data_IF_850310031618
#
_entry.id   IF_850310031618
#
_cell.length_a   1.000
_cell.length_b   1.000
_cell.length_c   1.000
_cell.angle_alpha   90.00
_cell.angle_beta   90.00
_cell.angle_gamma   90.00
#
_symmetry.space_group_name_H-M   'P 1'
#
loop_
_entity.id
_entity.type
_entity.pdbx_description
1 polymer ?
#
# COMPACT_ATOMS: atom_id res chain seq x y z
N UNK A 1 22.21 17.78 -6.48
CA UNK A 1 22.19 17.17 -6.31
C UNK A 1 21.72 16.16 -7.54
N UNK A 2 21.74 14.64 -7.27
CA UNK A 2 20.84 13.61 -8.48
C UNK A 2 19.64 14.02 -8.24
N UNK A 3 18.56 13.65 -9.08
CA UNK A 3 17.37 13.59 -9.21
C UNK A 3 17.30 11.84 -8.87
N UNK A 4 15.98 11.08 -8.21
CA UNK A 4 16.26 10.11 -8.35
C UNK A 4 14.43 9.76 -9.24
N UNK A 5 14.93 8.67 -9.90
CA UNK A 5 14.38 8.81 -10.96
C UNK A 5 13.41 6.97 -11.04
N UNK A 6 12.44 6.96 -11.25
CA UNK A 6 11.52 5.31 -11.55
C UNK A 6 11.99 5.26 -13.04
N UNK A 7 12.53 3.63 -12.91
CA UNK A 7 12.86 3.31 -14.44
C UNK A 7 12.29 2.17 -14.95
N UNK A 8 11.83 1.53 -14.04
CA UNK A 8 11.10 0.26 -14.62
C UNK A 8 9.68 0.12 -12.95
N UNK A 9 8.98 -0.82 -13.45
CA UNK A 9 8.27 -1.38 -12.48
C UNK A 9 7.36 -2.75 -12.58
N UNK A 10 6.97 -3.60 -11.78
CA UNK A 10 6.06 -4.86 -11.47
C UNK A 10 5.66 -4.89 -10.94
N UNK A 11 4.75 -5.68 -10.96
CA UNK A 11 3.83 -6.14 -9.96
C UNK A 11 3.01 -7.58 -10.34
N UNK A 12 2.50 -8.44 -8.87
CA UNK A 12 2.03 -9.86 -9.58
C UNK A 12 0.84 -9.40 -9.24
N UNK A 13 0.03 -10.61 -9.88
CA UNK A 13 -1.50 -10.64 -9.28
C UNK A 13 -2.00 -10.15 -8.30
N UNK A 14 -3.02 -9.48 -7.46
CA UNK A 14 -3.69 -9.68 -6.32
C UNK A 14 -4.34 -11.03 -5.95
N UNK A 15 -3.73 -11.43 -5.00
CA UNK A 15 -4.64 -13.04 -4.51
C UNK A 15 -5.35 -12.65 -3.33
N UNK A 16 -6.83 -13.52 -3.28
CA UNK A 16 -7.74 -13.17 -2.16
C UNK A 16 -6.89 -14.28 -0.91
N UNK A 17 -6.56 -13.58 0.10
CA UNK A 17 -5.83 -14.41 1.42
C UNK A 17 -6.90 -15.92 1.68
N UNK A 18 -6.16 -16.75 1.99
CA UNK A 18 -6.50 -18.34 1.99
C UNK A 18 -7.73 -19.14 1.39
N UNK A 19 -7.78 -18.14 0.16
CA UNK A 19 -8.91 -18.95 -1.20
C UNK A 19 -8.64 -18.71 -2.25
N UNK A 20 -7.63 -17.95 -2.24
CA UNK A 20 -7.17 -17.44 -3.71
C UNK A 20 -6.10 -17.73 -4.59
N UNK A 21 -5.74 -17.34 -5.66
CA UNK A 21 -4.80 -17.54 -6.33
C UNK A 21 -3.30 -17.90 -6.02
N UNK A 22 -3.11 -17.20 -4.92
CA UNK A 22 -1.85 -16.85 -4.79
C UNK A 22 -1.90 -17.23 -3.34
N UNK A 23 -2.62 -18.29 -2.66
CA UNK A 23 -2.41 -18.46 -1.30
C UNK A 23 -1.34 -19.55 -0.78
N UNK A 24 -0.80 -20.15 -2.00
CA UNK A 24 0.27 -21.41 -1.77
C UNK A 24 1.95 -20.62 -2.15
N UNK A 25 1.88 -19.05 -2.79
CA UNK A 25 3.14 -19.01 -2.67
C UNK A 25 3.40 -18.25 -1.62
N UNK A 26 5.09 -18.46 -1.17
CA UNK A 26 6.11 -18.30 -0.71
C UNK A 26 6.14 -16.38 -0.56
N UNK A 27 6.64 -15.92 0.19
CA UNK A 27 6.63 -14.63 -0.10
C UNK A 27 7.78 -14.25 -0.94
N UNK A 28 9.11 -15.07 -0.40
CA UNK A 28 10.41 -15.03 -0.82
C UNK A 28 10.20 -14.97 -2.64
N UNK A 29 9.44 -16.43 -2.84
CA UNK A 29 9.28 -16.75 -4.16
C UNK A 29 8.19 -15.96 -4.90
N UNK A 30 7.58 -15.49 -4.66
CA UNK A 30 7.00 -14.40 -5.27
C UNK A 30 7.61 -13.29 -5.14
N UNK A 31 8.49 -12.41 -4.22
CA UNK A 31 9.12 -11.43 -4.01
C UNK A 31 10.71 -11.68 -5.15
N UNK A 32 10.76 -12.72 -5.42
CA UNK A 32 11.89 -12.68 -6.85
C UNK A 32 11.73 -13.00 -7.95
N UNK A 33 10.70 -13.62 -7.69
CA UNK A 33 9.76 -13.07 -9.59
C UNK A 33 9.40 -12.03 -9.78
N UNK A 34 8.56 -11.26 -8.54
CA UNK A 34 8.95 -9.88 -9.71
C UNK A 34 9.92 -8.84 -9.26
N UNK A 35 10.92 -9.01 -8.42
CA UNK A 35 11.95 -8.33 -8.50
C UNK A 35 12.62 -8.55 -10.11
N UNK A 36 12.93 -9.84 -9.97
CA UNK A 36 13.27 -10.55 -11.30
C UNK A 36 12.50 -9.45 -13.02
N UNK A 37 11.24 -9.47 -12.80
CA UNK A 37 10.51 -9.05 -13.98
C UNK A 37 10.95 -7.25 -13.60
N UNK A 38 10.76 -6.67 -12.43
CA UNK A 38 11.04 -5.63 -13.00
C UNK A 38 12.75 -5.24 -13.44
N UNK A 39 14.06 -6.00 -12.45
CA UNK A 39 15.19 -5.57 -13.35
C UNK A 39 15.55 -6.40 -15.46
N UNK A 40 14.09 -7.04 -15.60
CA UNK A 40 14.14 -7.45 -16.76
C UNK A 40 13.93 -6.67 -17.91
N UNK A 41 13.46 -5.30 -17.35
CA UNK A 41 12.74 -4.45 -18.27
C UNK A 41 14.07 -2.98 -18.18
N UNK A 42 15.05 -3.23 -17.36
CA UNK A 42 15.89 -2.31 -17.96
C UNK A 42 17.31 -2.80 -18.86
N UNK A 43 17.08 -2.71 -19.77
CA UNK A 43 17.80 -3.28 -20.65
C UNK A 43 19.86 -2.98 -20.42
N UNK A 44 20.52 -3.52 -20.07
CA UNK A 44 22.02 -3.82 -20.22
C UNK A 44 22.31 -3.57 -18.81
N UNK A 45 21.32 -3.61 -17.44
CA UNK A 45 21.33 -3.43 -16.01
C UNK A 45 21.92 -4.73 -15.58
N UNK A 46 23.42 -4.75 -15.00
CA UNK A 46 23.81 -6.16 -14.56
C UNK A 46 22.86 -5.83 -12.98
N UNK A 47 22.22 -6.82 -12.50
CA UNK A 47 21.56 -7.07 -11.26
C UNK A 47 22.97 -6.74 -10.17
N UNK A 48 23.71 -7.44 -10.46
CA UNK A 48 25.09 -7.04 -9.35
C UNK A 48 25.42 -5.86 -8.89
N UNK A 49 24.99 -4.84 -9.79
CA UNK A 49 25.27 -3.70 -9.87
C UNK A 49 24.54 -2.74 -9.09
N UNK A 50 23.53 -3.39 -8.43
CA UNK A 50 22.27 -2.83 -7.51
C UNK A 50 23.30 -2.38 -5.98
N UNK A 51 23.19 -1.18 -5.45
CA UNK A 51 23.71 -0.61 -4.17
C UNK A 51 22.75 -1.32 -3.06
N UNK A 52 21.64 -1.90 -3.07
CA UNK A 52 20.61 -1.91 -2.08
C UNK A 52 19.45 -2.73 -2.72
N UNK A 53 18.91 -3.49 -1.67
CA UNK A 53 17.32 -3.96 -1.97
C UNK A 53 16.81 -3.77 -0.71
N UNK A 54 15.28 -2.97 -1.15
CA UNK A 54 14.49 -2.41 0.32
C UNK A 54 13.59 -3.20 -0.06
N UNK A 55 13.52 -4.17 0.77
CA UNK A 55 11.87 -5.08 0.78
C UNK A 55 10.75 -4.99 1.18
N UNK A 56 9.57 -4.39 1.70
CA UNK A 56 8.89 -3.92 2.44
C UNK A 56 7.86 -5.02 3.08
N UNK A 57 7.97 -5.46 3.75
CA UNK A 57 6.81 -6.49 4.70
C UNK A 57 6.05 -5.55 5.75
N UNK A 58 4.49 -6.01 5.87
CA UNK A 58 4.20 -5.30 6.70
C UNK A 58 3.83 -6.09 8.14
N UNK A 59 4.36 -7.50 8.11
CA UNK A 59 4.34 -8.06 9.19
C UNK A 59 5.16 -9.11 8.98
N UNK A 60 6.50 -8.77 9.07
CA UNK A 60 8.06 -9.67 8.82
C UNK A 60 7.93 -10.52 10.00
N UNK A 61 7.73 -11.86 9.67
CA UNK A 61 7.80 -13.07 11.00
C UNK A 61 7.74 -14.37 9.82
N UNK A 62 8.15 -15.46 10.67
CA UNK A 62 8.11 -16.62 9.82
C UNK A 62 8.73 -16.59 8.55
N UNK A 63 8.35 -17.52 7.82
CA UNK A 63 8.75 -17.14 6.37
C UNK A 63 8.80 -15.74 5.78
N UNK A 64 8.32 -15.19 6.15
CA UNK A 64 8.53 -13.32 5.59
C UNK A 64 9.56 -12.84 6.86
N UNK A 65 10.45 -13.48 7.64
CA UNK A 65 11.74 -13.43 8.73
C UNK A 65 12.80 -13.42 7.98
N UNK A 66 13.71 -13.70 8.39
CA UNK A 66 15.25 -13.65 8.48
C UNK A 66 15.29 -12.33 7.21
N UNK A 67 15.84 -11.52 7.58
CA UNK A 67 16.11 -10.67 6.96
C UNK A 67 15.18 -10.79 5.30
N UNK A 68 14.38 -11.02 4.55
CA UNK A 68 13.61 -12.00 3.28
C UNK A 68 14.28 -11.08 2.67
N UNK A 69 14.74 -9.97 2.20
CA UNK A 69 15.34 -8.75 1.28
C UNK A 69 15.89 -9.82 0.90
N UNK A 70 17.36 -10.09 1.71
CA UNK A 70 18.85 -10.85 1.29
C UNK A 70 18.57 -12.05 1.16
N UNK A 71 17.40 -13.41 1.53
CA UNK A 71 16.72 -14.39 0.46
C UNK A 71 17.22 -14.63 -0.83
N UNK A 72 16.24 -12.99 -0.84
CA UNK A 72 15.58 -12.83 -2.15
C UNK A 72 16.54 -12.21 -3.04
N UNK A 73 17.51 -12.10 -2.80
CA UNK A 73 18.69 -11.46 -3.81
C UNK A 73 19.54 -12.84 -4.00
N UNK A 74 19.56 -13.61 -3.07
CA UNK A 74 20.14 -15.12 -2.97
C UNK A 74 19.54 -15.31 -4.62
N UNK A 75 18.45 -15.98 -4.23
CA UNK A 75 17.51 -16.78 -4.77
C UNK A 75 17.32 -15.90 -6.51
N UNK A 76 17.57 -14.45 -6.74
CA UNK A 76 18.22 -13.61 -7.80
C UNK A 76 19.13 -14.30 -8.39
N UNK A 77 20.41 -15.00 -7.92
CA UNK A 77 21.77 -15.04 -8.31
C UNK A 77 22.62 -12.98 -7.55
N UNK A 78 21.79 -12.79 -7.07
CA UNK A 78 22.44 -11.53 -6.50
C UNK A 78 22.86 -11.46 -5.53
N UNK A 79 24.25 -11.90 -5.66
CA UNK A 79 24.92 -12.76 -3.91
C UNK A 79 26.01 -11.63 -3.78
N UNK A 80 25.75 -10.26 -4.60
CA UNK A 80 26.81 -9.13 -3.93
C UNK A 80 26.31 -8.13 -3.51
N UNK A 81 24.49 -8.36 -3.79
CA UNK A 81 23.89 -7.21 -3.70
C UNK A 81 23.41 -7.45 -1.83
N UNK A 82 23.34 -6.17 -0.76
CA UNK A 82 23.26 -5.78 0.40
C UNK A 82 21.54 -5.98 -0.07
N UNK A 83 20.09 -6.32 1.45
CA UNK A 83 19.15 -6.30 1.43
C UNK A 83 19.16 -5.89 2.57
N UNK A 84 17.62 -5.13 2.79
CA UNK A 84 17.13 -4.87 4.48
C UNK A 84 15.91 -4.91 4.04
N UNK A 85 14.78 -5.76 4.90
CA UNK A 85 13.78 -6.44 5.03
C UNK A 85 12.81 -4.82 5.79
N UNK A 86 11.82 -4.22 5.15
CA UNK A 86 11.54 -2.52 6.20
C UNK A 86 10.19 -3.33 6.62
N UNK A 87 9.56 -2.86 7.77
CA UNK A 87 8.27 -2.74 8.15
C UNK A 87 8.07 -1.36 8.49
N UNK A 88 6.88 -0.90 7.81
CA UNK A 88 6.33 0.13 8.20
C UNK A 88 4.48 -0.26 7.47
N UNK A 89 4.01 -1.31 8.70
CA UNK A 89 2.71 -1.94 7.79
C UNK A 89 2.48 -1.42 6.32
N UNK A 90 1.26 -1.42 6.58
CA UNK A 90 0.60 -0.82 5.31
C UNK A 90 1.44 -0.31 4.26
N UNK A 91 2.34 0.77 4.35
CA UNK A 91 3.24 1.84 3.70
C UNK A 91 4.79 1.11 3.54
N UNK A 92 4.95 0.14 3.87
CA UNK A 92 6.53 -0.41 4.10
C UNK A 92 7.18 -0.43 2.54
N UNK A 93 6.23 -0.47 1.49
CA UNK A 93 6.87 -0.22 -0.20
C UNK A 93 6.83 1.04 -0.29
N UNK A 94 6.11 2.26 0.24
CA UNK A 94 6.54 3.35 0.43
C UNK A 94 7.91 3.99 1.26
N UNK A 95 7.78 3.55 2.53
CA UNK A 95 9.14 3.58 3.06
C UNK A 95 10.13 3.13 2.50
N UNK A 96 9.87 2.27 1.62
CA UNK A 96 11.77 1.62 1.03
C UNK A 96 11.83 2.46 0.03
N UNK A 97 10.99 2.98 -0.93
CA UNK A 97 11.48 3.97 -2.09
C UNK A 97 11.70 5.23 -1.36
N UNK A 98 11.17 5.78 0.05
CA UNK A 98 11.72 6.83 0.81
C UNK A 98 13.30 6.65 0.57
N UNK A 99 13.85 5.40 1.30
CA UNK A 99 14.89 5.08 1.54
C UNK A 99 15.56 5.24 0.34
N UNK A 100 15.14 4.90 -0.80
CA UNK A 100 16.27 4.58 -2.39
C UNK A 100 15.98 6.44 -2.51
N UNK A 101 14.74 7.17 -2.58
CA UNK A 101 14.96 8.38 -2.95
C UNK A 101 16.20 9.31 -1.99
N UNK A 102 16.31 8.82 -0.69
CA UNK A 102 16.94 9.86 0.15
C UNK A 102 18.22 8.99 -0.10
N UNK A 103 19.05 7.90 -0.31
CA UNK A 103 19.96 7.50 -0.45
C UNK A 103 20.76 8.12 -1.47
N UNK A 104 20.34 7.92 -2.82
CA UNK A 104 20.35 8.71 -4.16
C UNK A 104 20.44 10.27 -4.16
N UNK A 105 19.96 11.22 -3.27
CA UNK A 105 19.82 12.42 -3.15
C UNK A 105 20.80 13.01 -1.82
N UNK A 106 21.42 11.78 -0.82
CA UNK A 106 22.72 11.67 -0.23
C UNK A 106 23.60 11.56 -0.88
N UNK A 107 24.10 10.99 -1.98
CA UNK A 107 24.91 10.45 -2.85
C UNK A 107 25.75 9.44 -2.87
N UNK A 108 25.10 8.12 -1.84
CA UNK A 108 25.29 6.81 -1.45
C UNK A 108 25.18 6.01 -2.07
N UNK A 109 24.44 6.02 -3.20
CA UNK A 109 24.43 4.94 -4.45
C UNK A 109 23.38 5.40 -5.65
N UNK A 110 23.31 4.86 -6.81
CA UNK A 110 22.59 5.26 -7.80
C UNK A 110 21.84 4.18 -8.19
N UNK A 111 21.53 3.08 -8.05
CA UNK A 111 20.41 2.02 -8.05
C UNK A 111 20.52 1.46 -6.90
N UNK A 112 18.90 1.60 -6.95
CA UNK A 112 18.19 0.63 -5.74
C UNK A 112 17.02 -0.22 -6.22
N UNK A 113 16.59 -0.96 -5.78
CA UNK A 113 15.30 -1.70 -5.87
C UNK A 113 14.43 -1.80 -4.72
N UNK A 114 13.06 -0.39 -5.03
CA UNK A 114 12.14 -0.69 -4.23
C UNK A 114 11.46 -2.11 -4.07
N UNK A 115 10.88 -2.51 -3.12
CA UNK A 115 9.96 -3.84 -3.72
C UNK A 115 8.74 -3.77 -2.03
N UNK A 116 8.09 -4.77 -2.50
CA UNK A 116 7.49 -5.17 -0.85
C UNK A 116 6.21 -6.70 -1.44
N UNK A 117 5.95 -7.13 -0.50
CA UNK A 117 5.39 -8.01 -0.12
C UNK A 117 4.43 -8.41 0.85
N UNK A 118 3.38 -9.37 0.92
CA UNK A 118 2.60 -9.67 1.83
C UNK A 118 1.97 -10.97 1.52
N UNK A 119 1.73 -11.91 1.71
CA UNK A 119 1.42 -13.30 1.69
C UNK A 119 0.37 -13.30 2.94
N UNK A 120 -1.16 -13.05 3.08
CA UNK A 120 -1.82 -12.92 4.45
C UNK A 120 -2.17 -14.37 4.77
N UNK A 121 -2.28 -15.00 3.66
CA UNK A 121 -2.40 -16.51 3.31
C UNK A 121 -1.09 -17.51 4.43
N UNK A 122 -0.47 -16.75 4.15
CA UNK A 122 1.03 -17.71 5.07
C UNK A 122 1.27 -17.10 5.83
N UNK A 123 0.89 -16.44 6.97
CA UNK A 123 0.44 -15.79 8.49
C UNK A 123 0.51 -17.28 9.24
N UNK A 124 -0.05 -18.47 9.04
CA UNK A 124 -0.26 -18.96 9.66
C UNK A 124 1.42 -20.09 10.04
N UNK A 125 2.39 -19.68 9.30
CA UNK A 125 3.60 -20.12 8.95
C UNK A 125 4.51 -19.09 9.96
N UNK A 126 3.95 -18.26 10.31
CA UNK A 126 5.00 -17.04 11.74
C UNK A 126 4.21 -15.82 11.08
N UNK A 127 4.19 -15.23 12.56
CA UNK A 127 3.92 -13.68 11.84
C UNK A 127 4.77 -13.00 13.25
N UNK A 128 5.51 -12.08 12.97
CA UNK A 128 5.77 -11.18 14.08
C UNK A 128 4.29 -10.70 15.29
N UNK A 129 3.61 -10.68 15.04
CA UNK A 129 2.45 -9.89 15.99
C UNK A 129 1.59 -11.23 16.56
N UNK A 130 1.97 -12.50 16.30
CA UNK A 130 0.92 -13.32 16.57
C UNK A 130 1.43 -14.30 17.65
N UNK A 131 2.94 -14.08 18.38
CA UNK A 131 2.93 -14.98 19.61
C UNK A 131 2.06 -14.51 20.72
N UNK A 132 1.85 -15.51 21.70
CA UNK A 132 1.06 -15.16 22.73
C UNK A 132 2.27 -14.19 23.54
N UNK A 133 1.83 -13.41 24.38
CA UNK A 133 2.55 -12.55 25.69
C UNK A 133 3.53 -11.91 25.28
N UNK A 134 3.58 -11.21 23.90
CA UNK A 134 4.48 -10.23 22.98
C UNK A 134 4.22 -9.28 23.33
N UNK A 135 2.42 -9.05 23.84
CA UNK A 135 1.95 -7.30 23.71
C UNK A 135 2.89 -7.35 24.79
N UNK A 136 3.01 -5.40 25.01
CA UNK A 136 3.45 -4.68 26.33
C UNK A 136 2.09 -4.46 27.17
N UNK A 137 2.37 -4.97 28.43
CA UNK A 137 1.14 -4.96 29.20
C UNK A 137 0.94 -3.82 30.10
N UNK A 138 1.68 -2.61 29.64
CA UNK A 138 1.36 -1.14 29.47
C UNK A 138 0.11 -0.89 28.73
N UNK A 139 -0.15 -1.59 27.76
CA UNK A 139 -1.42 -0.98 27.15
C UNK A 139 -2.65 -2.10 27.39
N UNK A 140 -2.45 -2.97 28.51
CA UNK A 140 -4.01 -3.69 28.84
C UNK A 140 -4.83 -2.73 29.25
N UNK A 141 -4.93 -1.62 30.13
CA UNK A 141 -6.11 -1.04 30.08
C UNK A 141 -6.77 -0.16 28.64
N UNK A 142 -5.70 0.13 27.78
CA UNK A 142 -6.21 0.91 25.97
C UNK A 142 -6.68 -0.59 25.66
N UNK A 143 -5.83 -1.69 25.46
CA UNK A 143 -6.86 -2.39 24.77
C UNK A 143 -8.06 -3.12 25.14
N UNK A 144 -8.62 -2.91 26.63
CA UNK A 144 -9.23 -3.49 27.37
C UNK A 144 -10.66 -2.21 26.91
N UNK A 145 -10.52 -1.40 27.26
CA UNK A 145 -11.05 0.04 26.28
C UNK A 145 -11.18 -0.20 25.23
N UNK A 146 -10.59 -0.58 23.81
CA UNK A 146 -10.80 -0.66 22.12
C UNK A 146 -11.57 -2.05 22.49
N UNK A 147 -11.85 -3.38 23.12
CA UNK A 147 -12.43 -4.72 23.25
C UNK A 147 -13.82 -4.13 23.94
N UNK A 148 -13.79 -3.09 24.59
CA UNK A 148 -15.14 -2.19 25.21
C UNK A 148 -16.05 -1.81 23.83
N UNK A 149 -15.15 -1.14 23.25
CA UNK A 149 -15.84 -0.07 22.22
C UNK A 149 -16.26 -1.21 21.05
N UNK A 150 -16.03 -1.69 21.23
CA UNK A 150 -15.84 -3.07 20.32
C UNK A 150 -17.25 -3.85 20.38
N UNK A 151 -18.04 -3.75 21.41
CA UNK A 151 -19.08 -4.35 21.31
C UNK A 151 -20.57 -3.24 21.67
N UNK A 152 -19.98 -2.11 20.73
CA UNK A 152 -21.14 -1.02 20.54
C UNK A 152 -20.80 -0.20 21.20
N UNK A 153 -22.24 1.10 20.84
CA UNK A 153 -22.84 1.79 21.39
C UNK A 153 -21.37 2.86 22.10
N UNK A 154 -20.58 3.26 21.70
CA UNK A 154 -19.65 4.05 22.69
C UNK A 154 -18.60 4.87 21.35
N UNK A 155 -18.98 6.33 21.48
CA UNK A 155 -18.22 7.01 20.80
C UNK A 155 -16.55 6.77 21.10
N UNK A 156 -16.00 7.04 19.86
CA UNK A 156 -14.35 7.27 20.05
C UNK A 156 -13.98 8.78 21.25
N UNK A 157 -13.41 8.72 21.91
CA UNK A 157 -12.82 9.99 22.16
C UNK A 157 -10.88 9.94 22.96
N UNK A 158 -10.45 11.02 22.69
CA UNK A 158 -9.30 10.85 22.60
C UNK A 158 -8.51 10.21 23.87
N UNK A 159 -8.11 9.31 24.27
CA UNK A 159 -7.77 8.53 25.66
C UNK A 159 -6.35 9.62 25.62
N UNK A 160 -5.85 10.84 25.60
CA UNK A 160 -4.60 11.49 25.48
C UNK A 160 -5.61 12.72 26.95
N UNK A 161 -6.69 12.75 26.11
CA UNK A 161 -7.35 14.05 26.91
C UNK A 161 -7.63 13.84 28.61
N UNK A 162 -7.48 12.43 28.46
CA UNK A 162 -7.72 12.26 30.44
C UNK A 162 -6.45 11.44 30.79
N UNK A 163 -5.58 11.55 29.53
CA UNK A 163 -4.04 10.96 30.66
C UNK A 163 -3.63 9.17 30.51
N UNK A 164 -5.06 9.21 29.23
CA UNK A 164 -4.50 7.10 29.11
C UNK A 164 -3.57 7.56 27.79
N UNK A 165 -3.13 6.13 27.81
CA UNK A 165 -2.53 5.89 26.61
C UNK A 165 -3.41 5.26 25.85
N UNK A 166 -3.28 5.62 24.02
CA UNK A 166 -4.01 5.19 23.01
C UNK A 166 -3.47 3.47 22.74
N UNK A 167 -4.51 2.45 22.32
CA UNK A 167 -4.13 1.24 22.26
C UNK A 167 -3.50 1.24 20.58
N UNK A 168 -1.91 1.49 20.72
CA UNK A 168 -1.00 0.99 20.21
C UNK A 168 -1.62 -0.51 19.12
N UNK A 169 -2.36 -1.28 19.60
CA UNK A 169 -2.59 -2.61 18.94
C UNK A 169 -3.55 -3.10 18.44
N UNK A 170 -4.37 -1.66 18.53
CA UNK A 170 -6.03 -1.19 17.93
C UNK A 170 -5.95 -2.34 16.79
N UNK A 171 -7.00 -3.18 16.99
CA UNK A 171 -7.39 -3.72 14.85
C UNK A 171 -7.76 -2.48 14.22
N UNK A 172 -7.02 -2.92 12.53
CA UNK A 172 -7.65 -1.64 11.28
C UNK A 172 -9.07 -1.42 11.49
N UNK A 173 -9.89 -2.48 11.44
CA UNK A 173 -11.01 -2.01 11.40
C UNK A 173 -11.86 -1.74 12.57
N UNK A 174 -11.75 -1.57 14.23
CA UNK A 174 -11.89 -0.59 14.71
C UNK A 174 -11.53 0.58 15.26
N UNK A 175 -10.03 1.00 14.31
CA UNK A 175 -10.21 2.23 13.76
C UNK A 175 -11.14 2.94 12.48
N UNK A 176 -11.03 2.31 11.64
CA UNK A 176 -12.24 2.94 11.07
C UNK A 176 -13.62 2.90 11.90
N UNK A 177 -13.77 1.85 12.10
CA UNK A 177 -15.23 2.40 12.88
C UNK A 177 -14.90 3.62 13.96
N UNK A 178 -14.21 3.98 14.50
CA UNK A 178 -13.44 4.87 15.14
C UNK A 178 -13.70 6.07 14.26
N UNK A 179 -12.68 6.23 13.02
CA UNK A 179 -13.08 7.54 12.18
C UNK A 179 -14.33 7.40 11.40
N UNK A 180 -15.13 6.32 11.08
CA UNK A 180 -16.63 6.61 10.88
C UNK A 180 -17.45 7.63 11.79
N UNK A 181 -17.37 7.11 12.92
CA UNK A 181 -17.90 7.80 13.85
C UNK A 181 -17.83 9.43 14.55
N UNK A 182 -16.30 9.52 14.28
CA UNK A 182 -15.92 11.32 14.54
C UNK A 182 -16.03 11.64 13.58
N UNK A 183 -16.31 11.45 12.49
CA UNK A 183 -16.44 11.83 11.21
C UNK A 183 -18.51 12.23 10.72
N UNK A 184 -19.04 11.18 11.25
CA UNK A 184 -20.18 11.29 10.98
C UNK A 184 -20.99 11.01 9.80
N UNK A 185 -20.01 9.67 9.21
CA UNK A 185 -20.09 9.34 7.99
C UNK A 185 -21.08 8.05 8.33
N UNK A 186 -21.84 8.42 7.03
CA UNK A 186 -22.96 7.52 7.10
C UNK A 186 -22.61 6.59 6.35
N UNK A 187 -23.45 4.75 6.71
CA UNK A 187 -23.07 3.81 6.00
C UNK A 187 -23.28 3.82 4.62
N UNK A 188 -24.89 4.76 4.10
CA UNK A 188 -24.82 4.88 2.78
C UNK A 188 -23.81 5.47 2.04
N UNK A 189 -23.05 6.31 2.11
CA UNK A 189 -21.90 7.11 1.75
C UNK A 189 -20.36 6.40 1.42
N UNK A 190 -20.54 5.34 2.66
CA UNK A 190 -19.13 4.34 2.26
C UNK A 190 -19.41 3.36 1.73
N UNK A 191 -20.57 2.60 1.30
CA UNK A 191 -20.83 1.75 0.45
C UNK A 191 -21.03 2.21 -1.00
N UNK A 192 -21.69 3.62 -1.25
CA UNK A 192 -21.75 4.25 -2.70
C UNK A 192 -19.95 4.39 -3.19
N UNK A 193 -18.94 4.30 -1.58
CA UNK A 193 -17.68 4.29 -2.21
C UNK A 193 -17.48 3.30 -2.81
N UNK A 194 -17.73 2.41 -2.14
CA UNK A 194 -17.41 1.10 -2.47
C UNK A 194 -17.47 0.60 -3.75
N UNK A 195 -19.13 0.57 -3.98
CA UNK A 195 -19.51 0.42 -5.53
C UNK A 195 -18.68 1.31 -6.50
N UNK A 196 -18.47 2.85 -6.34
CA UNK A 196 -17.48 3.29 -7.37
C UNK A 196 -16.32 2.63 -7.71
N UNK A 197 -15.68 2.05 -6.37
CA UNK A 197 -13.84 1.47 -6.45
C UNK A 197 -14.13 0.39 -7.35
N UNK A 198 -15.17 -0.35 -6.95
CA UNK A 198 -15.59 -1.30 -7.98
C UNK A 198 -15.81 -1.56 -9.08
N UNK A 199 -16.83 -0.47 -9.71
CA UNK A 199 -17.41 -0.29 -10.83
C UNK A 199 -16.24 0.40 -11.88
N UNK A 200 -15.45 1.35 -11.38
CA UNK A 200 -13.78 1.90 -11.74
C UNK A 200 -13.22 0.81 -11.95
N UNK A 201 -12.73 0.00 -11.27
CA UNK A 201 -11.83 -1.17 -11.48
C UNK A 201 -12.59 -2.11 -12.78
N UNK A 202 -13.95 -2.38 -12.73
CA UNK A 202 -14.46 -3.46 -13.33
C UNK A 202 -14.22 -2.70 -15.31
N UNK A 203 -14.62 -1.18 -15.07
CA UNK A 203 -14.10 -0.34 -16.15
C UNK A 203 -12.59 -0.63 -16.42
N UNK A 204 -11.47 -0.09 -15.66
CA UNK A 204 -10.35 -0.13 -15.78
C UNK A 204 -9.91 -1.46 -16.69
N UNK A 205 -10.73 -3.04 -16.33
CA UNK A 205 -10.21 -4.15 -16.72
C UNK A 205 -10.70 -3.87 -18.02
N UNK A 206 -12.01 -4.12 -18.44
CA UNK A 206 -12.92 -3.70 -19.50
C UNK A 206 -11.86 -3.17 -20.76
N UNK A 207 -11.27 -2.02 -19.95
CA UNK A 207 -10.71 -0.92 -21.20
C UNK A 207 -8.65 -0.95 -21.23
N UNK A 208 -8.93 -2.73 -20.50
CA UNK A 208 -6.93 -3.38 -20.71
C UNK A 208 -6.05 -2.42 -19.89
N UNK A 209 -6.64 -1.46 -18.98
CA UNK A 209 -5.37 -0.68 -18.11
C UNK A 209 -5.02 -1.89 -17.23
N UNK A 210 -5.43 -2.68 -16.19
CA UNK A 210 -4.65 -3.69 -15.40
C UNK A 210 -3.72 -4.52 -15.98
N UNK A 211 -4.18 -4.61 -17.28
CA UNK A 211 -3.40 -5.75 -17.86
C UNK A 211 -2.17 -5.39 -18.44
N UNK A 212 -1.72 -4.26 -18.55
CA UNK A 212 -0.60 -3.42 -18.41
C UNK A 212 0.69 -3.41 -17.63
N UNK A 213 0.12 -3.77 -16.43
CA UNK A 213 1.04 -3.50 -14.90
C UNK A 213 1.18 -4.99 -14.63
N UNK A 214 0.16 -5.81 -14.72
CA UNK A 214 0.31 -6.83 -14.06
C UNK A 214 1.19 -8.27 -14.83
N UNK A 215 2.52 -8.39 -14.32
CA UNK A 215 3.36 -9.65 -14.72
C UNK A 215 2.38 -10.86 -14.17
N UNK A 216 2.12 -11.80 -15.08
CA UNK A 216 1.89 -13.15 -14.74
C UNK A 216 2.55 -14.31 -13.94
N UNK A 217 2.26 -14.66 -12.92
CA UNK A 217 3.08 -15.58 -12.09
C UNK A 217 2.97 -16.87 -12.15
N UNK A 218 3.22 -18.13 -12.33
CA UNK A 218 3.36 -19.33 -12.42
C UNK A 218 3.07 -19.90 -11.24
N UNK A 219 2.26 -20.40 -10.36
CA UNK A 219 1.85 -20.76 -8.79
C UNK A 219 2.65 -22.46 -8.93
N UNK A 220 2.86 -22.85 -7.92
CA UNK A 220 3.80 -23.68 -7.37
C UNK A 220 2.99 -24.95 -7.87
N UNK A 221 1.89 -25.36 -7.64
CA UNK A 221 0.99 -26.55 -8.42
C UNK A 221 0.87 -26.01 -10.34
N UNK A 222 1.21 -25.35 -11.08
CA UNK A 222 1.51 -24.92 -12.33
C UNK A 222 0.24 -23.78 -12.78
N UNK A 223 -0.36 -23.68 -12.21
CA UNK A 223 -1.36 -22.50 -13.08
C UNK A 223 -0.58 -21.02 -13.18
N UNK A 224 -0.94 -20.30 -14.00
CA UNK A 224 -0.63 -19.34 -14.54
C UNK A 224 -2.13 -18.21 -13.89
N UNK A 225 -1.44 -17.57 -13.52
CA UNK A 225 -2.17 -16.40 -12.66
C UNK A 225 -2.10 -14.83 -13.25
N UNK A 226 -2.85 -14.17 -14.00
CA UNK A 226 -2.86 -13.06 -14.94
C UNK A 226 -3.49 -11.71 -14.46
N UNK A 227 -4.31 -12.19 -13.70
CA UNK A 227 -5.77 -11.40 -13.19
C UNK A 227 -5.67 -11.42 -11.40
N UNK A 228 -6.19 -9.59 -10.83
CA UNK A 228 -6.42 -10.02 -9.96
C UNK A 228 -7.67 -10.71 -8.80
N UNK A 229 -7.77 -11.36 -8.22
CA UNK A 229 -9.14 -11.80 -7.42
C UNK A 229 -10.09 -11.00 -6.88
N UNK A 230 -9.71 -9.54 -6.47
CA UNK A 230 -10.78 -8.94 -5.87
C UNK A 230 -12.11 -8.54 -6.98
N UNK A 231 -11.54 -8.13 -8.27
CA UNK A 231 -12.77 -7.24 -8.96
C UNK A 231 -13.63 -8.19 -8.99
N UNK A 232 -14.87 -7.20 -9.07
CA UNK A 232 -16.22 -7.71 -9.85
C UNK A 232 -17.41 -7.14 -10.23
N UNK A 233 -17.71 -7.59 -11.34
CA UNK A 233 -18.93 -7.11 -12.18
C UNK A 233 -19.77 -6.12 -11.72
N UNK A 234 -20.21 -5.76 -12.38
CA UNK A 234 -22.43 -5.29 -11.56
C UNK A 234 -22.24 -5.30 -10.46
N UNK A 235 -21.18 -4.72 -9.79
CA UNK A 235 -21.60 -3.90 -8.00
C UNK A 235 -22.96 -3.09 -8.51
N UNK A 236 -23.84 -3.57 -7.18
CA UNK A 236 -24.64 -1.68 -7.27
C UNK A 236 -24.56 -1.65 -5.45
N UNK A 237 -25.58 -0.57 -5.45
CA UNK A 237 -25.52 0.10 -3.75
C UNK A 237 -26.61 -1.07 -3.45
N UNK A 238 -27.76 -1.41 -4.23
CA UNK A 238 -28.91 -1.90 -3.90
C UNK A 238 -28.23 -3.46 -3.20
N UNK A 239 -27.53 -4.56 -3.88
CA UNK A 239 -26.34 -5.34 -4.18
C UNK A 239 -25.61 -5.28 -2.64
N UNK A 240 -25.12 -4.25 -2.20
CA UNK A 240 -24.51 -4.27 -1.00
C UNK A 240 -25.26 -3.83 0.07
N UNK A 241 -26.35 -3.01 -0.05
CA UNK A 241 -26.68 -2.28 1.90
C UNK A 241 -26.70 -3.33 2.44
N UNK A 242 -27.37 -4.41 2.71
CA UNK A 242 -27.57 -5.17 3.32
C UNK A 242 -26.69 -6.12 4.08
N UNK A 243 -25.39 -5.47 3.31
CA UNK A 243 -24.21 -6.46 4.29
C UNK A 243 -24.01 -6.01 5.70
N UNK A 244 -23.91 -6.90 6.44
CA UNK A 244 -23.66 -7.12 7.78
C UNK A 244 -22.39 -6.48 8.17
N UNK A 245 -22.03 -5.13 9.22
CA UNK A 245 -20.94 -4.93 9.60
C UNK A 245 -20.32 -6.21 10.66
N UNK A 246 -18.89 -5.92 9.95
CA UNK A 246 -17.98 -6.71 10.32
C UNK A 246 -17.21 -6.27 11.39
N UNK A 247 -16.66 -5.17 12.05
CA UNK A 247 -15.94 -4.98 13.41
C UNK A 247 -16.84 -4.33 14.61
N UNK A 248 -17.96 -4.24 14.61
CA UNK A 248 -18.94 -3.61 15.73
C UNK A 248 -20.67 -3.63 15.18
N UNK A 249 -21.43 -4.32 16.05
CA UNK A 249 -22.75 -4.92 15.89
C UNK A 249 -23.69 -3.86 15.49
N UNK A 250 -22.93 -2.47 15.90
CA UNK A 250 -23.72 -1.09 15.53
C UNK A 250 -22.70 -0.58 14.39
N UNK A 251 -21.67 -1.01 13.92
CA UNK A 251 -20.73 -0.71 13.03
C UNK A 251 -21.43 0.16 11.60
N UNK A 252 -20.39 0.53 10.84
CA UNK A 252 -20.69 1.05 9.53
C UNK A 252 -20.10 0.30 8.28
N UNK A 253 -19.20 -0.36 8.60
CA UNK A 253 -17.88 -1.15 7.79
C UNK A 253 -18.07 -2.45 7.26
N UNK A 254 -18.26 -2.56 6.25
CA UNK A 254 -18.54 -4.00 5.91
C UNK A 254 -17.42 -4.73 4.75
N UNK A 255 -18.27 -5.81 4.47
CA UNK A 255 -17.21 -6.76 3.30
C UNK A 255 -17.60 -5.77 1.85
N UNK A 256 -18.56 -5.00 1.44
CA UNK A 256 -18.57 -3.81 0.60
C UNK A 256 -17.83 -2.62 0.53
N UNK A 257 -17.46 -1.93 1.60
CA UNK A 257 -16.94 -0.89 1.69
C UNK A 257 -15.23 -1.14 2.12
N UNK A 258 -14.74 -2.04 2.44
CA UNK A 258 -13.60 -2.35 2.79
C UNK A 258 -12.55 -3.00 1.87
N UNK A 259 -11.06 -2.89 1.93
CA UNK A 259 -10.46 -4.09 0.78
C UNK A 259 -10.59 -5.73 1.90
N UNK A 260 -9.95 -6.80 1.24
CA UNK A 260 -9.66 -8.03 1.63
C UNK A 260 -8.60 -7.90 2.30
N UNK A 261 -8.38 -9.51 2.98
CA UNK A 261 -6.83 -9.90 3.48
C UNK A 261 -6.29 -9.83 1.75
N UNK A 262 -5.10 -9.82 1.65
CA UNK A 262 -4.52 -10.34 0.09
C UNK A 262 -3.26 -10.84 0.14
N UNK A 263 -2.86 -11.88 -0.55
CA UNK A 263 -1.51 -11.87 -1.04
C UNK A 263 -1.25 -11.10 -2.47
N UNK A 264 0.07 -10.62 -2.74
CA UNK A 264 0.82 -10.10 -3.87
C UNK A 264 2.21 -9.68 -3.60
N UNK A 265 3.19 -9.11 -4.32
CA UNK A 265 4.41 -8.86 -4.16
C UNK A 265 4.54 -7.54 -5.23
N UNK A 266 5.28 -6.42 -5.35
CA UNK A 266 6.04 -5.55 -6.52
C UNK A 266 6.98 -5.14 -6.04
N UNK A 267 7.47 -4.33 -7.16
CA UNK A 267 8.71 -3.65 -7.11
C UNK A 267 8.73 -2.87 -8.43
N UNK A 268 9.72 -1.78 -7.72
CA UNK A 268 10.38 -0.45 -8.66
C UNK A 268 11.68 -0.60 -8.75
N UNK A 269 12.50 -0.23 -9.90
CA UNK A 269 13.32 0.21 -9.46
C UNK A 269 14.22 1.72 -10.03
N UNK A 270 15.08 1.80 -8.83
CA UNK A 270 14.74 3.80 -8.78
C UNK A 270 16.67 3.86 -9.13
N UNK A 271 16.87 4.82 -10.06
CA UNK A 271 18.12 5.22 -10.15
C UNK A 271 18.34 6.75 -9.79
N UNK A 272 19.80 6.79 -10.06
CA UNK A 272 20.16 8.28 -9.86
C UNK A 272 19.81 8.56 -11.73
N UNK A 273 19.33 10.17 -11.83
CA UNK A 273 18.76 10.67 -13.40
C UNK A 273 20.33 10.15 -14.16
N UNK A 274 21.60 10.72 -13.46
CA UNK A 274 22.88 10.34 -14.39
C UNK A 274 22.91 8.98 -14.47
N UNK A 275 23.18 8.05 -13.38
CA UNK A 275 23.17 6.62 -13.77
C UNK A 275 22.13 5.78 -15.38
N UNK A 276 20.67 6.70 -15.01
CA UNK A 276 19.68 6.35 -15.80
C UNK A 276 20.22 6.99 -17.15
N UNK A 277 20.88 7.71 -17.37
CA UNK A 277 20.90 8.47 -18.79
C UNK A 277 22.84 7.81 -19.02
N UNK A 278 23.50 7.11 -18.39
CA UNK A 278 24.91 6.34 -18.95
C UNK A 278 24.12 5.01 -19.23
N UNK A 279 23.17 4.00 -18.36
CA UNK A 279 22.54 3.17 -19.04
C UNK A 279 21.61 3.40 -20.56
N UNK A 280 21.63 3.96 -20.54
CA UNK A 280 20.54 4.46 -21.33
C UNK A 280 18.68 4.29 -21.13
N UNK A 281 18.53 3.87 -19.96
CA UNK A 281 17.48 3.74 -19.39
C UNK A 281 16.40 5.16 -19.24
N UNK A 282 15.53 4.29 -19.76
CA UNK A 282 14.12 5.87 -19.92
C UNK A 282 13.42 5.92 -18.73
N UNK A 283 14.02 7.25 -17.90
CA UNK A 283 12.93 7.12 -16.79
C UNK A 283 11.14 7.49 -17.50
N UNK A 284 10.80 6.52 -16.14
CA UNK A 284 8.98 6.40 -16.00
C UNK A 284 8.68 8.21 -15.49
N UNK A 285 8.94 8.17 -14.23
CA UNK A 285 9.01 9.18 -13.67
C UNK A 285 9.98 9.77 -12.57
N UNK A 286 10.24 11.04 -12.35
CA UNK A 286 11.04 11.05 -10.80
C UNK A 286 10.52 11.75 -9.68
N UNK A 287 10.71 11.26 -8.68
CA UNK A 287 10.69 11.29 -7.25
C UNK A 287 10.81 12.82 -6.86
N UNK A 288 9.61 13.28 -6.42
CA UNK A 288 9.65 14.42 -6.31
C UNK A 288 9.97 15.01 -5.04
N UNK A 289 9.05 14.31 -3.80
CA UNK A 289 8.64 14.79 -2.73
C UNK A 289 8.44 13.16 -2.21
N UNK A 290 8.86 12.90 -0.58
CA UNK A 290 7.82 12.63 0.50
C UNK A 290 7.07 12.82 1.46
N UNK A 291 6.64 12.43 2.03
CA UNK A 291 5.78 13.24 3.47
C UNK A 291 5.39 12.03 4.62
N UNK A 292 5.82 12.25 5.51
CA UNK A 292 5.58 10.83 6.51
C UNK A 292 5.00 12.08 8.04
N UNK A 293 3.68 11.22 8.61
CA UNK A 293 3.12 11.62 9.80
C UNK A 293 2.71 10.95 10.77
N UNK A 294 2.78 11.49 12.06
CA UNK A 294 1.56 10.14 13.02
C UNK A 294 0.61 11.02 13.80
N UNK A 295 0.01 10.27 14.22
CA UNK A 295 -1.22 10.64 15.21
C UNK A 295 -1.48 9.46 16.23
N UNK A 296 -2.70 9.56 16.70
CA UNK A 296 -3.28 8.53 17.63
C UNK A 296 -3.37 7.14 16.60
N UNK A 297 -3.02 5.88 17.34
CA UNK A 297 -3.06 4.72 16.35
C UNK A 297 -4.65 4.34 16.77
N UNK A 298 -5.63 4.96 16.96
CA UNK A 298 -7.35 4.75 17.28
C UNK A 298 -7.60 5.04 16.30
N UNK A 299 -7.13 6.71 15.57
CA UNK A 299 -7.71 6.80 14.04
C UNK A 299 -6.55 7.29 13.11
N UNK A 300 -5.97 5.94 12.68
CA UNK A 300 -4.59 6.37 12.32
C UNK A 300 -5.78 6.53 10.13
N UNK A 301 -7.03 6.22 10.55
CA UNK A 301 -7.23 6.28 9.19
C UNK A 301 -7.03 7.43 8.33
N UNK A 302 -6.96 8.90 9.26
CA UNK A 302 -6.70 10.49 9.04
C UNK A 302 -5.16 10.24 8.53
N UNK A 303 -4.07 9.72 9.16
CA UNK A 303 -2.72 9.80 8.52
C UNK A 303 -2.22 10.04 7.51
N UNK A 304 -2.99 9.86 5.86
CA UNK A 304 -2.86 10.28 4.75
C UNK A 304 -3.03 11.95 5.00
N UNK A 305 -4.02 12.20 6.03
CA UNK A 305 -4.14 14.48 5.64
C UNK A 305 -2.85 14.96 5.87
N UNK A 306 -2.26 14.43 7.22
CA UNK A 306 -0.69 15.06 7.10
C UNK A 306 0.30 14.97 6.92
N UNK A 307 0.57 13.54 6.42
CA UNK A 307 1.77 12.91 5.24
C UNK A 307 1.33 14.10 4.11
N UNK A 308 0.13 13.64 3.52
CA UNK A 308 0.01 14.62 2.24
C UNK A 308 0.33 16.20 2.38
N UNK A 309 0.06 16.99 3.74
CA UNK A 309 0.54 17.75 3.69
C UNK A 309 1.68 18.57 3.79
N UNK A 310 2.67 17.39 4.27
CA UNK A 310 4.13 17.47 4.76
C UNK A 310 4.47 17.33 3.04
N UNK A 311 4.06 16.05 2.61
CA UNK A 311 4.45 16.51 1.12
C UNK A 311 4.46 17.05 -0.33
N UNK A 312 3.38 17.58 0.21
CA UNK A 312 3.16 18.72 -0.79
C UNK A 312 3.99 20.16 -0.23
N UNK A 313 4.03 20.72 1.05
CA UNK A 313 5.17 21.71 1.33
C UNK A 313 6.49 21.13 1.20
N UNK A 314 7.08 20.07 0.95
CA UNK A 314 8.64 19.42 0.89
C UNK A 314 8.42 19.93 -0.65
N UNK A 315 7.87 19.66 -1.35
CA UNK A 315 7.53 20.03 -2.85
C UNK A 315 7.27 21.10 -3.22
N UNK A 316 7.18 21.81 -2.29
CA UNK A 316 6.63 23.29 -2.50
C UNK A 316 5.52 23.40 -3.59
N UNK A 317 4.35 22.71 -3.31
CA UNK A 317 3.34 22.50 -4.39
C UNK A 317 2.04 22.58 -3.58
N UNK A 318 1.14 22.75 -4.19
CA UNK A 318 -0.15 22.73 -3.55
C UNK A 318 -0.93 21.30 -4.06
N UNK A 319 -2.26 21.14 -3.69
CA UNK A 319 -3.04 20.57 -4.39
C UNK A 319 -3.17 20.30 -5.59
N UNK A 320 -3.88 21.53 -5.77
CA UNK A 320 -4.28 22.16 -7.09
C UNK A 320 -3.17 21.68 -8.07
N UNK A 321 -1.65 21.63 -8.02
CA UNK A 321 -0.81 21.30 -8.84
C UNK A 321 -0.93 19.72 -9.14
N UNK A 322 -1.69 19.09 -8.49
CA UNK A 322 -1.83 17.60 -8.66
C UNK A 322 -2.79 16.62 -9.29
N UNK A 323 -1.92 16.45 -10.61
CA UNK A 323 -2.85 15.78 -11.69
C UNK A 323 -4.08 14.34 -11.32
N UNK A 324 -3.51 13.53 -10.95
CA UNK A 324 -4.11 12.11 -10.82
C UNK A 324 -3.68 12.13 -8.50
N UNK A 325 -4.86 11.32 -7.93
CA UNK A 325 -4.76 11.00 -6.68
C UNK A 325 -4.62 9.47 -6.60
N UNK A 326 -3.91 8.80 -5.66
CA UNK A 326 -4.05 7.62 -5.28
C UNK A 326 -4.05 6.97 -3.97
N UNK A 327 -5.01 6.84 -2.89
CA UNK A 327 -5.61 7.24 -2.00
C UNK A 327 -5.50 5.67 -1.32
N UNK A 328 -4.62 4.82 -0.70
CA UNK A 328 -5.43 3.74 -0.69
C UNK A 328 -6.51 2.44 0.21
N UNK A 329 -7.38 2.43 -0.51
CA UNK A 329 -8.41 2.17 -0.05
C UNK A 329 -8.13 0.92 0.77
N UNK A 330 -7.95 1.58 2.53
CA UNK A 330 -7.94 0.30 3.00
C UNK A 330 -9.40 -0.03 3.63
N UNK A 331 -10.15 1.37 3.85
CA UNK A 331 -11.63 0.94 4.53
C UNK A 331 -12.28 2.45 3.46
N UNK A 332 -13.17 2.89 2.93
CA UNK A 332 -13.79 3.91 2.55
C UNK A 332 -14.13 4.69 3.90
N UNK A 333 -14.08 4.21 4.95
CA UNK A 333 -14.37 5.21 5.92
C UNK A 333 -13.06 6.04 6.57
N UNK A 334 -12.15 5.63 5.87
CA UNK A 334 -10.71 6.70 5.95
C UNK A 334 -10.40 7.16 5.03
N UNK A 335 -10.61 6.95 3.33
CA UNK A 335 -10.41 7.72 2.44
C UNK A 335 -11.43 8.72 2.41
N UNK A 336 -12.94 8.61 2.63
CA UNK A 336 -13.89 9.40 2.92
C UNK A 336 -13.49 10.81 3.30
N UNK A 337 -13.03 10.69 4.26
CA UNK A 337 -12.85 12.07 4.84
C UNK A 337 -11.23 12.60 4.57
N UNK A 338 -10.66 11.63 3.96
CA UNK A 338 -9.48 12.00 3.98
C UNK A 338 -8.92 12.86 2.60
N UNK A 339 -9.66 12.04 1.57
CA UNK A 339 -10.03 13.00 0.32
C UNK A 339 -10.29 14.50 0.43
N UNK A 340 -11.94 14.50 1.36
CA UNK A 340 -12.17 15.99 1.99
C UNK A 340 -11.50 16.69 2.80
N UNK A 341 -10.90 16.30 3.63
CA UNK A 341 -9.90 17.18 4.11
C UNK A 341 -8.69 17.90 3.25
N UNK A 342 -8.66 17.14 2.20
CA UNK A 342 -7.59 17.88 1.57
C UNK A 342 -7.62 18.57 0.13
N UNK A 343 -9.25 18.45 0.20
CA UNK A 343 -10.02 19.16 -1.01
C UNK A 343 -9.72 18.55 -2.51
N UNK A 344 -9.40 17.66 -2.46
CA UNK A 344 -9.16 16.49 -3.46
C UNK A 344 -10.60 16.59 -4.26
N UNK A 345 -10.45 16.18 -5.85
CA UNK A 345 -11.36 16.13 -6.39
C UNK A 345 -11.77 15.02 -6.80
N UNK A 346 -13.20 14.30 -6.91
CA UNK A 346 -13.30 12.82 -6.57
C UNK A 346 -13.29 12.60 -7.92
N UNK A 347 -13.16 13.19 -8.84
CA UNK A 347 -13.02 12.75 -10.26
C UNK A 347 -11.34 12.52 -10.65
N UNK A 348 -10.27 13.02 -9.57
CA UNK A 348 -8.81 13.12 -9.76
C UNK A 348 -8.58 11.86 -9.40
N UNK A 349 -9.64 11.11 -7.96
CA UNK A 349 -9.05 10.02 -6.66
C UNK A 349 -9.34 8.66 -7.73
N UNK A 350 -8.59 7.85 -7.20
CA UNK A 350 -8.74 6.55 -7.59
C UNK A 350 -9.47 6.55 -9.07
N UNK A 351 -8.71 6.65 -10.10
CA UNK A 351 -9.63 7.11 -11.25
C UNK A 351 -9.87 5.94 -12.00
N UNK A 352 -9.01 4.71 -11.67
CA UNK A 352 -8.99 3.14 -11.84
C UNK A 352 -9.54 2.27 -11.05
N UNK A 353 -10.14 3.14 -10.11
CA UNK A 353 -10.93 1.60 -8.62
C UNK A 353 -9.51 1.28 -7.94
N UNK A 354 -9.64 1.05 -6.45
CA UNK A 354 -8.77 1.07 -5.66
C UNK A 354 -8.86 -0.18 -4.89
N UNK A 355 -7.88 -0.41 -3.65
CA UNK A 355 -7.94 -1.72 -2.75
C UNK A 355 -9.14 -2.31 -2.26
N UNK A 356 -10.54 -1.41 -2.16
CA UNK A 356 -11.81 -2.06 -2.39
C UNK A 356 -11.70 -3.05 -3.16
N UNK A 357 -11.32 -2.77 -4.50
CA UNK A 357 -11.77 -3.71 -5.66
C UNK A 357 -10.42 -4.65 -5.92
N UNK A 358 -9.47 -3.99 -6.15
CA UNK A 358 -8.33 -5.10 -6.27
C UNK A 358 -7.40 -5.54 -5.15
N UNK A 359 -7.75 -5.14 -4.08
CA UNK A 359 -6.76 -5.55 -2.66
C UNK A 359 -5.93 -4.78 -1.91
N UNK A 360 -5.18 -5.13 -0.97
CA UNK A 360 -4.40 -4.53 -0.42
C UNK A 360 -3.34 -5.61 0.65
N UNK A 361 -2.33 -6.03 -0.21
CA UNK A 361 -1.39 -6.94 0.37
C UNK A 361 -0.44 -5.81 1.00
N UNK A 362 -0.22 -5.58 2.34
CA UNK A 362 0.16 -4.48 3.20
C UNK A 362 1.46 -4.14 2.89
N UNK A 363 2.51 -4.90 2.86
CA UNK A 363 4.18 -4.91 1.96
C UNK A 363 4.40 -3.78 1.07
N UNK A 364 2.93 -4.89 -0.21
CA UNK A 364 3.30 -4.96 -1.43
C UNK A 364 2.79 -3.15 -1.86
N UNK A 365 1.72 -2.68 -1.34
CA UNK A 365 0.73 -1.48 -1.73
C UNK A 365 1.41 -0.52 -2.22
N UNK A 366 2.25 -0.20 -1.47
CA UNK A 366 2.96 1.00 -1.62
C UNK A 366 3.83 1.17 -3.19
N UNK A 367 4.40 0.00 -3.14
CA UNK A 367 4.90 -0.39 -4.56
C UNK A 367 4.20 -0.45 -5.55
N UNK A 368 2.90 -1.09 -5.22
CA UNK A 368 1.68 -1.50 -6.43
C UNK A 368 1.02 0.09 -6.79
N UNK A 369 1.06 0.94 -5.89
CA UNK A 369 0.52 2.42 -5.95
C UNK A 369 1.40 2.83 -6.67
N UNK A 370 2.66 2.70 -7.10
CA UNK A 370 3.45 3.46 -7.72
C UNK A 370 3.59 2.81 -9.24
N UNK A 371 3.32 1.53 -9.11
CA UNK A 371 3.36 1.17 -10.94
C UNK A 371 2.01 1.74 -10.73
N UNK A 372 0.55 1.58 -10.34
CA UNK A 372 -0.64 1.84 -10.75
C UNK A 372 -0.84 3.18 -11.03
N UNK A 373 -0.12 4.50 -10.54
CA UNK A 373 0.05 5.54 -11.08
C UNK A 373 0.96 6.08 -12.15
N UNK A 374 2.13 5.35 -12.24
CA UNK A 374 3.01 5.38 -13.19
C UNK A 374 2.57 5.09 -14.56
N UNK A 375 1.35 4.08 -14.54
CA UNK A 375 0.67 3.63 -15.85
C UNK A 375 -0.50 4.50 -15.70
N UNK A 376 -1.43 5.13 -14.95
CA UNK A 376 -2.51 5.94 -14.40
C UNK A 376 -2.06 7.75 -15.76
N UNK A 377 -0.81 7.88 -14.56
CA UNK A 377 -0.10 9.15 -15.61
C UNK A 377 0.12 9.15 -17.21
N UNK A 378 0.29 7.90 -17.64
CA UNK A 378 0.85 7.52 -19.59
C UNK A 378 -0.77 7.38 -19.37
N UNK A 379 -2.06 6.68 -19.17
CA UNK A 379 -2.57 6.77 -20.03
C UNK A 379 -3.57 7.60 -19.99
N UNK A 380 -4.14 8.42 -18.77
CA UNK A 380 -4.24 9.65 -18.69
C UNK A 380 -3.83 10.67 -19.16
N UNK A 381 -2.66 10.42 -20.25
CA UNK A 381 -1.81 11.75 -20.55
C UNK A 381 -1.76 12.64 -19.32
N UNK A 382 -1.19 12.25 -18.35
CA UNK A 382 -1.09 13.23 -17.29
C UNK A 382 0.21 13.41 -16.72
N UNK A 383 1.24 14.44 -15.49
CA UNK A 383 2.31 14.53 -15.30
C UNK A 383 2.56 14.67 -13.86
N UNK A 384 1.99 14.84 -13.01
CA UNK A 384 1.78 14.87 -11.75
C UNK A 384 0.90 13.59 -10.86
N UNK A 385 1.58 12.78 -9.94
CA UNK A 385 0.70 12.01 -9.00
C UNK A 385 0.97 12.10 -7.78
N UNK A 386 0.05 12.05 -7.10
CA UNK A 386 0.32 11.73 -5.60
C UNK A 386 -0.31 10.65 -5.25
N UNK A 387 0.50 9.97 -4.27
CA UNK A 387 0.00 8.30 -3.83
C UNK A 387 0.33 8.85 -2.23
N UNK A 388 -0.83 8.13 -1.17
CA UNK A 388 -1.21 8.58 -0.18
C UNK A 388 -1.93 7.16 0.77
N UNK A 389 -1.42 7.07 2.16
CA UNK A 389 -1.85 5.74 2.60
C UNK A 389 -1.92 6.51 4.08
N UNK A 390 -2.75 5.66 4.74
CA UNK A 390 -2.97 5.03 6.33
C UNK A 390 -2.10 4.45 6.87
N UNK A 391 -1.66 4.09 7.46
CA UNK A 391 -0.49 3.14 8.19
C UNK A 391 -0.62 2.74 9.81
N UNK A 392 -0.96 1.36 9.66
CA UNK A 392 -1.07 0.96 11.43
C UNK A 392 -0.23 1.90 12.52
N UNK A 393 -0.57 1.74 13.42
CA UNK A 393 -0.17 2.36 14.51
C UNK A 393 0.27 3.88 14.39
N UNK A 394 -1.08 3.94 13.91
CA UNK A 394 -1.32 6.01 13.51
C UNK A 394 0.00 6.39 13.07
N UNK A 395 -0.08 6.41 12.15
CA UNK A 395 0.95 6.83 10.78
C UNK A 395 0.39 7.19 9.78
N UNK A 396 0.91 8.07 8.53
CA UNK A 396 0.41 7.95 7.29
C UNK A 396 1.72 8.39 6.44
N UNK A 397 1.53 8.03 4.90
CA UNK A 397 2.72 8.21 3.81
C UNK A 397 1.98 9.22 2.88
N UNK A 398 2.73 9.80 2.11
CA UNK A 398 2.61 10.47 0.81
C UNK A 398 3.71 10.35 0.38
N UNK A 399 3.67 10.42 -1.26
CA UNK A 399 4.39 10.36 -2.22
C UNK A 399 3.96 11.39 -3.45
N UNK A 400 5.40 12.22 -4.45
CA UNK A 400 4.52 12.77 -5.25
C UNK A 400 5.40 12.39 -6.35
N UNK A 401 5.27 12.08 -7.39
CA UNK A 401 5.80 11.83 -8.40
C UNK A 401 5.35 12.69 -9.87
N UNK A 402 6.67 12.82 -11.17
CA UNK A 402 6.40 13.24 -12.34
C UNK A 402 6.83 12.66 -13.00
N UNK A 403 5.83 12.82 -13.92
CA UNK A 403 6.20 11.92 -15.46
C UNK A 403 7.03 12.49 -15.98
N UNK A 404 8.36 11.87 -16.80
CA UNK A 404 9.39 12.23 -17.55
C UNK A 404 9.96 12.59 -19.06
#
# INVERSE_FOLDING_TARGET
>A
MPEAVIVSAARSPIGRANKGSLKDFRPDDLSALIIKAALDKVDGLDPNTVDDLYLGCGLPGGESGNNMARIVNVLNGMDLVPGATITRYCASSVQTTRMAFHAIKAGEGDIFISAGVETVSRFAKGTSDHWPDTKNHRYDDAMARTEKMAEGGIDWHDPREDGQLPDAYIAMGQTAENVARLRGLSRQELDEFGVRSQNLAEKAINDGFWAREITSVTTPDGVVVSADDGPRAGVTYDGIKDLKPVFRPDGVVTAGNCCALNDGAAAVVIMSDTKAAELGAKPLARIVATGVSGLSPEIMGLGPVEATKRALANAKMSIGDIDLVEINEAFAAQVVPSYQDLGIDIDRLNVNGGAIAVGHPFGMTGARLQNTMLNSLDWHDKSTGLITMCVGGGQGMALILERV
#
